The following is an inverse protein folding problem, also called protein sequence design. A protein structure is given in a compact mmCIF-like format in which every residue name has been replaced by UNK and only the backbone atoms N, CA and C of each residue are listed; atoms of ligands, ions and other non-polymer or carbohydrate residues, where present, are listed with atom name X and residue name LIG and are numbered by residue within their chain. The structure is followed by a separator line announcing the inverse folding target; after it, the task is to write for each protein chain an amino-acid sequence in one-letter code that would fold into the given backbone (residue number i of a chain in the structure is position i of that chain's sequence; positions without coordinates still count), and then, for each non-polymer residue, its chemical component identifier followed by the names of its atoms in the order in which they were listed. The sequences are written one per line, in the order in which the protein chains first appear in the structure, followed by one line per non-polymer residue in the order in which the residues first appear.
data_IF_512987308101
#
_entry.id   IF_512987308101
#
_cell.length_a   1.000
_cell.length_b   1.000
_cell.length_c   1.000
_cell.angle_alpha   90.00
_cell.angle_beta   90.00
_cell.angle_gamma   90.00
#
_symmetry.space_group_name_H-M   'P 1'
#
loop_
_entity.id
_entity.type
_entity.pdbx_description
1 polymer ?
#
# COMPACT_ATOMS: atom_id res chain seq x y z
N UNK A 1 -8.56 -0.82 16.03
CA UNK A 1 -7.89 -2.44 15.68
C UNK A 1 -7.09 -2.64 16.65
N UNK A 2 -6.24 -2.66 17.48
CA UNK A 2 -5.51 -2.54 18.92
C UNK A 2 -5.77 -3.96 19.37
N UNK A 3 -7.02 -3.19 19.92
CA UNK A 3 -7.58 -4.38 21.37
C UNK A 3 -8.21 -5.44 20.51
N UNK A 4 -8.96 -5.25 19.86
CA UNK A 4 -9.76 -6.58 19.19
C UNK A 4 -8.92 -7.40 18.32
N UNK A 5 -8.01 -7.05 18.02
CA UNK A 5 -6.71 -8.08 17.47
C UNK A 5 -5.89 -8.79 18.36
N UNK A 6 -5.76 -8.39 19.66
CA UNK A 6 -5.07 -8.60 20.90
C UNK A 6 -5.93 -9.38 21.19
N UNK A 7 -7.44 -9.15 21.73
CA UNK A 7 -8.22 -10.36 22.00
C UNK A 7 -8.33 -11.57 21.11
N UNK A 8 -8.03 -11.54 20.28
CA UNK A 8 -7.54 -12.86 19.04
C UNK A 8 -6.50 -12.90 18.71
N UNK A 9 -5.17 -12.80 19.73
CA UNK A 9 -4.26 -13.28 19.98
C UNK A 9 -3.38 -13.03 18.33
N UNK A 10 -3.87 -11.24 17.72
CA UNK A 10 -3.48 -11.04 16.29
C UNK A 10 -2.59 -9.88 17.01
N UNK A 11 -1.00 -9.68 15.85
CA UNK A 11 -0.25 -8.58 15.96
C UNK A 11 -0.82 -7.62 15.53
N UNK A 12 -1.01 -6.03 15.79
CA UNK A 12 -0.59 -5.20 14.81
C UNK A 12 0.46 -4.54 14.77
N UNK A 13 0.83 -4.44 13.47
CA UNK A 13 2.49 -3.45 13.37
C UNK A 13 1.64 -2.25 12.61
N UNK A 14 2.21 -1.20 13.08
CA UNK A 14 2.17 0.22 12.43
C UNK A 14 3.72 0.55 11.59
N UNK A 15 2.91 0.54 10.46
CA UNK A 15 4.33 1.04 9.15
C UNK A 15 4.07 2.15 8.66
N UNK A 16 4.40 3.06 8.29
CA UNK A 16 4.87 4.49 7.55
C UNK A 16 3.91 4.32 6.10
N UNK A 17 2.85 4.66 6.11
CA UNK A 17 1.96 4.79 4.90
C UNK A 17 1.89 6.06 3.63
N UNK A 18 3.12 6.38 4.07
CA UNK A 18 3.70 8.01 3.22
C UNK A 18 4.08 7.32 1.62
N UNK A 19 3.70 8.03 0.61
CA UNK A 19 3.59 7.50 -0.83
C UNK A 19 2.87 6.77 -1.33
N UNK A 20 2.25 5.77 -0.25
CA UNK A 20 1.79 4.53 -0.96
C UNK A 20 0.79 4.45 -2.00
N UNK A 21 -0.30 5.22 -1.94
CA UNK A 21 -1.46 6.20 -3.35
C UNK A 21 -0.32 6.43 -4.39
N UNK A 22 1.16 6.63 -4.25
CA UNK A 22 1.96 7.86 -5.89
C UNK A 22 2.63 6.35 -5.99
N UNK A 23 3.50 5.71 -5.01
CA UNK A 23 4.04 4.72 -5.75
C UNK A 23 3.21 3.06 -6.44
N UNK A 24 3.60 3.02 -7.87
CA UNK A 24 3.29 1.91 -7.94
C UNK A 24 3.64 0.61 -7.73
N UNK A 25 3.44 -0.34 -7.24
CA UNK A 25 3.25 -1.34 -6.38
C UNK A 25 4.48 -2.48 -7.02
N UNK A 26 4.28 -2.56 -9.05
CA UNK A 26 4.83 -3.64 -9.46
C UNK A 26 6.38 -3.07 -9.64
N UNK A 27 5.99 -1.55 -9.79
CA UNK A 27 7.76 -1.05 -10.72
C UNK A 27 8.29 0.06 -9.92
N UNK A 28 8.09 0.25 -8.37
CA UNK A 28 8.35 1.21 -7.92
C UNK A 28 8.69 2.85 -8.02
N UNK A 29 8.04 3.03 -8.95
CA UNK A 29 7.69 4.43 -10.05
C UNK A 29 6.96 5.18 -9.06
N UNK A 30 6.97 6.27 -8.49
CA UNK A 30 5.77 7.63 -7.68
C UNK A 30 5.80 8.50 -9.39
N UNK A 31 4.52 8.40 -9.17
CA UNK A 31 3.58 9.65 -10.11
C UNK A 31 2.77 10.31 -9.09
N UNK A 32 2.54 11.57 -9.03
CA UNK A 32 1.73 12.40 -8.36
C UNK A 32 -0.08 12.00 -8.89
N UNK A 33 -0.77 11.72 -7.94
CA UNK A 33 -2.31 11.55 -8.67
C UNK A 33 -3.29 12.08 -7.89
N UNK A 34 -3.91 12.07 -8.64
CA UNK A 34 -5.96 13.27 -7.78
C UNK A 34 -6.14 12.10 -6.83
N UNK A 35 -6.44 12.39 -5.68
CA UNK A 35 -7.38 12.09 -4.88
C UNK A 35 -8.89 11.19 -5.61
N UNK A 36 -9.35 11.70 -6.76
CA UNK A 36 -10.57 10.66 -7.54
C UNK A 36 -9.86 9.76 -8.18
N UNK A 37 -8.71 9.48 -8.52
CA UNK A 37 -7.90 8.40 -9.32
C UNK A 37 -8.20 7.43 -8.81
N UNK A 38 -8.73 6.72 -8.74
CA UNK A 38 -9.63 5.31 -8.06
C UNK A 38 -8.44 4.23 -8.56
N UNK A 39 -7.67 3.82 -10.20
CA UNK A 39 -7.52 3.49 -11.12
C UNK A 39 -5.72 3.60 -11.17
N UNK A 40 -4.79 2.71 -10.63
CA UNK A 40 -3.18 2.90 -10.70
C UNK A 40 -3.10 2.36 -12.34
N UNK A 41 -3.23 3.68 -13.67
CA UNK A 41 -2.63 3.21 -14.70
C UNK A 41 -0.99 3.42 -14.68
N UNK A 42 -0.50 2.80 -14.49
CA UNK A 42 1.45 3.01 -14.52
C UNK A 42 1.82 2.56 -16.03
N UNK A 43 3.04 3.19 -16.45
CA UNK A 43 3.34 2.89 -17.63
C UNK A 43 4.19 1.60 -17.84
N UNK A 44 4.65 0.68 -16.67
CA UNK A 44 4.64 -0.63 -16.34
C UNK A 44 3.97 -1.86 -16.83
N UNK A 45 2.09 -1.06 -17.29
CA UNK A 45 1.24 -2.12 -17.31
C UNK A 45 0.91 -2.44 -16.30
N UNK A 46 0.39 -1.55 -15.08
CA UNK A 46 -0.54 -1.63 -14.15
C UNK A 46 -1.66 -1.01 -14.51
N UNK A 47 -2.27 -1.79 -13.97
CA UNK A 47 -3.69 -1.18 -13.82
C UNK A 47 -4.89 -2.27 -12.85
N UNK A 48 -4.68 -1.33 -11.49
CA UNK A 48 -5.40 -2.32 -10.49
C UNK A 48 -6.03 -0.99 -9.58
N UNK A 49 -6.89 -1.36 -8.71
CA UNK A 49 -7.53 -0.33 -7.29
C UNK A 49 -6.58 0.30 -6.89
N UNK A 50 -6.38 1.37 -6.54
CA UNK A 50 -5.42 2.60 -5.63
C UNK A 50 -5.16 1.74 -4.27
N UNK A 51 -6.43 1.23 -3.72
CA UNK A 51 -6.44 0.47 -2.37
C UNK A 51 -5.89 -0.66 -2.26
N UNK A 52 -6.24 -1.26 -3.41
CA UNK A 52 -4.96 -2.89 -3.45
C UNK A 52 -3.73 -2.27 -3.35
N UNK A 53 -3.28 -1.51 -4.71
CA UNK A 53 -1.79 -0.89 -4.65
C UNK A 53 -1.40 -0.32 -3.55
N UNK A 54 -2.22 0.46 -2.81
CA UNK A 54 -1.83 0.34 -1.10
C UNK A 54 -1.17 -0.51 -0.48
N UNK A 55 -2.43 -1.50 -0.08
CA UNK A 55 -2.22 -2.68 0.64
C UNK A 55 -0.80 -3.25 0.41
N UNK A 56 -1.07 -3.78 -0.73
CA UNK A 56 0.43 -3.97 -1.67
C UNK A 56 1.90 -3.43 -1.09
N UNK A 57 1.92 -2.38 -1.29
CA UNK A 57 3.30 -1.37 -1.01
C UNK A 57 3.49 -1.68 0.56
N UNK A 58 2.44 -1.26 1.22
CA UNK A 58 2.35 -1.76 2.75
C UNK A 58 3.22 -2.68 3.04
N UNK A 59 2.44 -3.98 2.25
CA UNK A 59 3.18 -5.21 2.64
C UNK A 59 4.23 -5.34 2.38
N UNK A 60 5.27 -4.58 1.22
CA UNK A 60 6.66 -4.61 0.19
C UNK A 60 7.36 -4.02 1.37
N UNK A 61 6.94 -2.71 2.33
CA UNK A 61 7.43 -2.23 3.35
C UNK A 61 7.68 -2.92 4.56
N UNK A 62 6.73 -3.89 4.55
CA UNK A 62 7.13 -4.82 6.09
C UNK A 62 7.71 -5.59 6.04
N UNK A 63 8.21 -6.09 4.75
CA UNK A 63 9.03 -7.27 4.16
C UNK A 63 10.18 -6.27 4.16
N UNK A 64 10.46 -5.81 3.56
CA UNK A 64 11.81 -5.00 3.27
C UNK A 64 12.52 -4.08 4.49
N UNK A 65 12.29 -3.93 6.02
CA UNK A 65 11.87 -3.92 6.74
C UNK A 65 12.91 -5.13 7.86
N UNK A 66 12.72 -6.19 7.38
CA UNK A 66 13.33 -7.19 8.15
C UNK A 66 15.21 -7.37 7.22
#
# INVERSE_FOLDING_TARGET
MTYKAEKIGKRVIRIDESKTTQVCCKCGKAKKRPIFERIINCDCGSHIDRDLNSAINIMVYFLDIK
#
